data_IF_318073745707
#
_entry.id   IF_318073745707
#
_cell.length_a   1.000
_cell.length_b   1.000
_cell.length_c   1.000
_cell.angle_alpha   90.00
_cell.angle_beta   90.00
_cell.angle_gamma   90.00
#
_symmetry.space_group_name_H-M   'P 1'
#
loop_
_entity.id
_entity.type
_entity.pdbx_description
1 polymer ?
#
# COMPACT_ATOMS: atom_id res chain seq x y z
N UNK A 1 -2.86 28.59 4.70
CA UNK A 1 -2.44 28.02 2.96
C UNK A 1 -1.91 28.49 1.80
N UNK A 2 -0.99 28.25 1.71
CA UNK A 2 0.10 28.77 0.15
C UNK A 2 -0.51 28.28 -0.58
N UNK A 3 -0.06 28.99 -2.05
CA UNK A 3 -0.35 28.64 -2.96
C UNK A 3 -0.26 27.06 -3.61
N UNK A 4 0.74 27.00 -3.15
CA UNK A 4 1.16 25.49 -3.69
C UNK A 4 -0.21 24.88 -2.68
N UNK A 5 -0.37 24.96 -1.60
CA UNK A 5 -1.47 23.95 -0.86
C UNK A 5 -2.67 24.17 -1.38
N UNK A 6 -3.05 25.26 -1.89
CA UNK A 6 -4.36 25.59 -2.46
C UNK A 6 -4.22 24.82 -4.15
N UNK A 7 -3.26 24.81 -4.84
CA UNK A 7 -3.33 23.90 -5.97
C UNK A 7 -3.28 22.56 -5.88
N UNK A 8 -2.56 21.94 -4.82
CA UNK A 8 -2.90 20.50 -4.75
C UNK A 8 -3.72 20.23 -4.01
N UNK A 9 -4.78 20.52 -3.26
CA UNK A 9 -5.99 20.95 -2.74
C UNK A 9 -6.86 20.67 -4.16
N UNK A 10 -6.60 21.01 -5.05
CA UNK A 10 -7.86 21.17 -6.21
C UNK A 10 -8.11 19.67 -6.76
N UNK A 11 -6.50 18.92 -6.32
CA UNK A 11 -6.60 16.93 -7.07
C UNK A 11 -7.56 16.20 -6.33
N UNK A 12 -8.30 15.55 -6.33
CA UNK A 12 -9.02 14.54 -5.89
C UNK A 12 -8.18 13.59 -5.73
N UNK A 13 -8.59 12.37 -4.99
CA UNK A 13 -7.59 11.24 -5.22
C UNK A 13 -7.89 10.29 -6.73
N UNK A 14 -8.93 10.34 -7.57
CA UNK A 14 -8.61 9.78 -8.73
C UNK A 14 -7.72 10.94 -9.57
N UNK A 15 -7.92 11.99 -9.61
CA UNK A 15 -6.86 13.09 -10.21
C UNK A 15 -5.01 13.08 -9.95
N UNK A 16 -5.00 12.27 -9.03
CA UNK A 16 -3.65 11.65 -8.31
C UNK A 16 -3.51 10.73 -8.54
N UNK A 17 -4.17 9.75 -8.71
CA UNK A 17 -4.08 8.14 -9.18
C UNK A 17 -3.58 8.25 -10.48
N UNK A 18 -4.15 9.01 -11.68
CA UNK A 18 -3.98 9.29 -12.71
C UNK A 18 -2.96 9.68 -13.26
N UNK A 19 -2.81 11.14 -12.56
CA UNK A 19 -1.00 11.53 -12.52
C UNK A 19 -0.11 10.28 -12.49
N UNK A 20 -0.24 9.57 -11.40
CA UNK A 20 0.34 8.54 -11.24
C UNK A 20 0.84 7.68 -12.23
N UNK A 21 -0.23 6.91 -13.15
CA UNK A 21 -0.80 6.00 -13.71
C UNK A 21 0.42 6.81 -15.17
N UNK A 22 0.23 8.16 -15.53
CA UNK A 22 1.22 8.89 -16.32
C UNK A 22 2.40 8.81 -16.15
N UNK A 23 2.67 9.13 -15.06
CA UNK A 23 4.27 9.13 -14.39
C UNK A 23 4.78 7.95 -14.39
N UNK A 24 4.29 6.72 -14.07
CA UNK A 24 4.50 5.41 -13.90
C UNK A 24 5.78 4.80 -15.54
N UNK A 25 5.61 5.38 -16.77
CA UNK A 25 6.69 5.10 -17.80
C UNK A 25 8.20 5.68 -17.36
N UNK A 26 7.67 6.96 -16.63
CA UNK A 26 9.04 7.96 -16.49
C UNK A 26 9.51 7.78 -14.66
N UNK A 27 9.06 6.13 -13.97
CA UNK A 27 9.55 6.14 -13.11
C UNK A 27 10.17 5.24 -13.28
N UNK A 28 11.91 4.87 -12.17
CA UNK A 28 12.40 3.46 -12.58
C UNK A 28 11.75 2.17 -11.92
N UNK A 29 11.77 1.03 -12.34
CA UNK A 29 11.36 0.02 -12.22
C UNK A 29 11.36 -0.51 -10.84
N UNK A 30 12.64 0.02 -9.70
CA UNK A 30 12.75 -0.23 -8.58
C UNK A 30 11.11 0.41 -7.65
N UNK A 31 10.91 1.38 -8.02
CA UNK A 31 10.16 2.15 -7.64
C UNK A 31 8.44 2.01 -8.18
N UNK A 32 8.21 1.39 -8.86
CA UNK A 32 6.75 1.62 -9.89
C UNK A 32 6.04 0.93 -8.90
N UNK A 33 6.05 -0.11 -8.32
CA UNK A 33 4.84 -0.69 -7.46
C UNK A 33 5.07 0.16 -6.10
N UNK A 34 6.28 0.44 -5.73
CA UNK A 34 6.54 0.92 -4.33
C UNK A 34 5.70 2.63 -4.03
N UNK A 35 6.12 3.00 -4.81
CA UNK A 35 5.14 4.42 -5.30
C UNK A 35 3.08 3.76 -5.14
N UNK A 36 2.68 3.26 -5.75
CA UNK A 36 1.89 3.01 -6.09
C UNK A 36 1.01 2.13 -4.37
N UNK A 37 1.81 1.13 -3.99
CA UNK A 37 1.45 1.20 -2.80
C UNK A 37 1.46 2.24 -1.47
N UNK A 38 2.44 2.99 -1.80
CA UNK A 38 2.23 4.05 -0.78
C UNK A 38 0.87 4.79 -0.72
N UNK A 39 0.16 4.68 -2.33
CA UNK A 39 -1.03 5.57 -2.50
C UNK A 39 -2.27 4.78 -2.08
N UNK A 40 -1.95 3.53 -1.61
CA UNK A 40 -3.14 2.69 -1.52
C UNK A 40 -2.99 2.61 0.55
N UNK A 41 -1.62 2.89 1.02
CA UNK A 41 -0.75 3.40 2.30
C UNK A 41 -1.90 4.52 2.76
N UNK A 42 -2.15 5.63 2.10
CA UNK A 42 -2.46 6.57 2.50
C UNK A 42 -3.40 7.45 1.77
N UNK A 43 -4.67 6.65 1.17
CA UNK A 43 -5.78 7.54 0.05
C UNK A 43 -6.00 8.50 0.85
N UNK A 44 -6.29 9.28 -0.18
CA UNK A 44 -6.21 11.11 0.12
C UNK A 44 -7.87 11.00 0.14
N UNK A 45 -8.80 10.29 0.06
CA UNK A 45 -10.11 10.16 0.10
C UNK A 45 -10.57 10.07 1.61
N UNK A 46 -10.01 8.72 2.10
CA UNK A 46 -10.14 8.53 3.76
C UNK A 46 -9.31 9.71 4.66
N UNK A 47 -8.35 10.31 4.38
CA UNK A 47 -7.58 11.32 4.81
C UNK A 47 -9.40 12.28 4.80
N UNK A 48 -9.38 12.86 3.92
CA UNK A 48 -10.43 14.02 3.79
C UNK A 48 -11.60 13.43 4.30
N UNK A 49 -12.23 12.02 4.17
CA UNK A 49 -13.29 11.46 5.02
C UNK A 49 -13.64 11.88 6.52
N UNK A 50 -11.94 11.46 7.19
CA UNK A 50 -11.95 11.50 8.44
C UNK A 50 -11.84 12.95 8.87
N UNK A 51 -10.81 14.17 8.09
CA UNK A 51 -11.00 15.62 8.36
C UNK A 51 -12.60 16.10 8.28
N UNK A 52 -13.21 15.80 7.88
CA UNK A 52 -14.88 16.34 7.35
C UNK A 52 -15.30 15.94 8.57
N UNK A 53 -15.21 14.81 9.51
CA UNK A 53 -16.47 13.90 9.71
C UNK A 53 -16.66 15.04 11.37
N UNK A 54 -17.99 15.08 11.85
CA UNK A 54 -18.65 15.69 12.42
C UNK A 54 -18.11 15.26 14.30
N UNK A 55 -17.42 14.18 14.14
CA UNK A 55 -17.70 13.19 15.29
C UNK A 55 -16.20 12.43 14.66
N UNK A 56 -14.77 12.38 14.64
CA UNK A 56 -13.89 11.67 14.13
C UNK A 56 -13.53 10.40 15.13
N UNK A 57 -13.50 10.28 16.58
CA UNK A 57 -13.87 9.54 17.21
C UNK A 57 -14.31 8.32 16.47
N UNK A 58 -15.86 8.53 16.99
CA UNK A 58 -16.72 7.68 16.43
C UNK A 58 -16.92 7.08 14.47
N UNK A 59 -16.39 8.01 13.86
CA UNK A 59 -15.87 7.62 12.58
C UNK A 59 -14.64 6.62 12.27
N UNK A 60 -13.23 6.98 13.11
CA UNK A 60 -12.48 5.54 13.38
C UNK A 60 -12.54 4.57 13.73
N UNK A 61 -13.70 4.50 15.25
CA UNK A 61 -14.37 3.02 15.93
C UNK A 61 -15.16 2.70 14.93
N UNK A 62 -16.48 3.41 14.42
CA UNK A 62 -16.80 2.86 12.80
C UNK A 62 -15.53 2.47 11.71
N UNK A 63 -14.92 2.03 11.33
CA UNK A 63 -14.07 2.23 10.28
C UNK A 63 -13.00 0.58 10.77
N UNK A 64 -13.31 0.10 12.36
CA UNK A 64 -11.82 -0.96 13.30
C UNK A 64 -10.68 -0.34 12.48
N UNK A 65 -10.49 0.96 12.85
CA UNK A 65 -9.21 1.56 12.54
C UNK A 65 -7.76 0.87 13.34
N UNK A 66 -7.03 0.11 13.04
CA UNK A 66 -5.81 0.02 14.04
C UNK A 66 -4.36 0.16 13.53
N UNK A 67 -3.54 0.75 14.46
CA UNK A 67 -2.06 1.08 14.36
C UNK A 67 -2.21 2.02 13.85
N UNK A 68 -0.93 2.65 13.16
CA UNK A 68 -0.69 4.17 12.60
C UNK A 68 -1.25 4.56 11.54
N UNK A 69 -1.59 5.18 11.28
CA UNK A 69 -2.90 5.78 9.99
C UNK A 69 -2.51 6.75 9.60
N UNK A 70 -2.34 7.82 10.50
CA UNK A 70 -2.26 9.46 10.45
C UNK A 70 -0.53 9.51 9.85
N UNK A 71 -0.32 10.04 8.61
CA UNK A 71 0.50 10.37 7.55
C UNK A 71 1.45 11.36 8.52
N UNK A 72 0.87 12.66 8.71
CA UNK A 72 0.97 13.10 9.70
C UNK A 72 2.15 12.93 11.04
N UNK A 73 2.15 12.02 11.57
CA UNK A 73 2.91 11.19 12.54
C UNK A 73 4.17 10.61 11.64
N UNK A 74 4.02 10.14 10.10
CA UNK A 74 4.93 9.49 9.56
C UNK A 74 5.27 9.85 8.38
N UNK A 75 5.55 11.46 8.03
CA UNK A 75 5.97 12.18 7.25
C UNK A 75 7.79 11.60 6.67
N UNK A 76 8.22 11.54 7.14
CA UNK A 76 9.93 11.14 6.97
C UNK A 76 10.36 9.33 6.90
N UNK A 77 8.76 8.92 7.59
CA UNK A 77 9.15 6.97 7.79
C UNK A 77 7.75 6.45 6.37
N UNK A 78 7.11 7.34 6.05
CA UNK A 78 6.01 6.29 5.58
C UNK A 78 6.32 5.67 4.02
N UNK A 79 7.62 6.48 3.54
CA UNK A 79 7.93 6.26 2.34
C UNK A 79 9.75 5.04 2.34
N UNK A 80 9.89 4.53 3.45
CA UNK A 80 10.73 4.03 3.49
C UNK A 80 11.47 2.79 3.07
N UNK A 81 10.45 2.42 2.43
CA UNK A 81 10.45 1.45 1.26
C UNK A 81 10.37 1.68 0.02
N UNK A 82 10.57 3.02 -0.44
CA UNK A 82 10.95 3.43 -1.53
C UNK A 82 11.97 3.34 -1.98
N UNK A 83 13.46 2.80 -2.77
CA UNK A 83 14.43 3.44 -3.51
C UNK A 83 14.90 5.23 -3.07
N UNK A 84 14.11 5.39 -3.69
CA UNK A 84 13.72 6.84 -3.46
C UNK A 84 13.69 7.86 -1.91
N UNK A 85 13.50 6.98 -1.43
CA UNK A 85 13.91 7.73 0.22
C UNK A 85 15.35 8.37 0.67
N UNK A 86 16.24 7.49 0.33
CA UNK A 86 17.35 7.93 0.33
C UNK A 86 17.71 9.25 -0.16
N UNK A 87 17.01 10.00 -1.24
CA UNK A 87 17.18 11.67 -1.56
C UNK A 87 15.67 12.48 -0.92
N UNK A 88 14.88 11.75 -0.08
CA UNK A 88 13.57 12.46 0.86
C UNK A 88 14.22 14.02 1.16
N UNK A 89 15.89 13.56 2.23
CA UNK A 89 15.87 15.10 2.45
C UNK A 89 15.80 16.47 1.69
N UNK A 90 16.40 16.21 0.08
CA UNK A 90 16.52 16.77 -1.14
C UNK A 90 15.57 17.23 -1.67
N UNK A 91 14.33 16.12 -1.43
CA UNK A 91 12.81 16.28 -2.05
C UNK A 91 12.53 17.31 -1.33
N UNK A 92 11.93 17.16 -0.22
CA UNK A 92 11.59 17.72 0.96
C UNK A 92 12.34 19.07 0.89
N UNK A 93 13.38 19.56 0.86
CA UNK A 93 13.83 20.57 0.66
C UNK A 93 13.95 21.42 -0.83
N UNK A 94 12.96 21.27 -1.93
CA UNK A 94 12.59 21.10 -3.18
C UNK A 94 11.35 21.57 -2.89
N UNK A 95 10.19 20.88 -2.39
CA UNK A 95 9.56 21.32 -1.92
C UNK A 95 8.88 22.45 -0.89
N UNK A 96 9.46 22.18 -0.27
CA UNK A 96 10.05 23.74 0.73
C UNK A 96 10.13 24.75 -0.10
N UNK A 97 11.15 25.00 -0.70
CA UNK A 97 11.25 26.02 -1.63
C UNK A 97 10.49 26.23 -2.84
N UNK A 98 9.89 25.55 -3.42
CA UNK A 98 8.72 25.68 -4.28
C UNK A 98 7.44 26.12 -3.45
N UNK A 99 7.17 25.33 -2.19
CA UNK A 99 5.91 26.20 -1.48
C UNK A 99 6.22 27.79 -1.24
N UNK A 100 7.31 28.58 -1.55
CA UNK A 100 7.76 29.62 -0.88
C UNK A 100 7.62 30.08 -2.15
N UNK A 101 7.84 29.57 -3.83
CA UNK A 101 7.87 30.64 -4.78
C UNK A 101 6.42 30.43 -5.92
N UNK A 102 5.79 29.84 -5.69
CA UNK A 102 5.18 28.74 -6.10
C UNK A 102 3.82 29.80 -6.58
N UNK A 103 3.72 30.45 -7.79
CA UNK A 103 2.48 31.46 -8.23
C UNK A 103 2.31 30.69 -9.69
N UNK A 104 2.49 29.85 -10.17
CA UNK A 104 2.27 29.09 -11.60
C UNK A 104 0.94 28.35 -11.19
N UNK A 105 -0.40 28.52 -11.52
CA UNK A 105 -1.48 27.46 -10.80
C UNK A 105 -1.80 26.92 -12.98
N UNK A 106 -1.17 27.23 -13.83
CA UNK A 106 -1.68 26.42 -15.17
C UNK A 106 -0.73 25.14 -15.50
N UNK A 107 0.11 24.82 -14.94
CA UNK A 107 0.85 23.51 -14.90
C UNK A 107 -0.07 22.26 -14.60
N UNK A 108 -0.36 20.95 -15.13
CA UNK A 108 -0.94 20.35 -14.35
C UNK A 108 -0.24 19.48 -13.63
N UNK A 109 -0.50 18.99 -12.36
CA UNK A 109 0.55 17.68 -11.53
C UNK A 109 1.66 17.02 -11.74
N UNK A 110 1.01 16.20 -13.02
CA UNK A 110 2.58 15.80 -13.89
C UNK A 110 3.85 16.62 -14.22
N UNK A 111 3.63 17.62 -14.64
CA UNK A 111 4.42 18.16 -14.94
C UNK A 111 5.06 18.95 -13.73
N UNK A 112 4.31 19.29 -12.90
CA UNK A 112 4.97 20.23 -11.61
C UNK A 112 5.81 19.11 -10.67
N UNK A 113 5.31 17.98 -10.50
CA UNK A 113 6.22 16.45 -10.12
C UNK A 113 7.71 16.30 -11.04
N UNK A 114 7.49 16.39 -12.64
CA UNK A 114 8.61 16.47 -13.24
C UNK A 114 9.37 17.62 -13.42
N UNK A 115 9.24 18.64 -12.90
CA UNK A 115 9.95 20.08 -12.66
C UNK A 115 10.89 20.04 -11.45
N UNK A 116 10.14 19.66 -10.21
CA UNK A 116 10.98 19.62 -8.69
C UNK A 116 12.06 18.04 -9.02
N UNK A 117 11.54 17.34 -9.80
CA UNK A 117 12.30 16.16 -10.29
C UNK A 117 13.67 16.09 -11.13
N UNK A 118 13.37 17.38 -11.98
CA UNK A 118 14.83 17.79 -12.93
C UNK A 118 15.49 18.30 -11.84
N UNK A 119 15.12 19.35 -11.05
CA UNK A 119 15.97 20.30 -10.23
C UNK A 119 16.62 19.44 -9.48
N UNK A 120 15.94 18.00 -8.46
CA UNK A 120 16.37 17.12 -7.48
C UNK A 120 17.35 16.42 -8.25
N UNK A 121 17.04 16.05 -9.44
CA UNK A 121 18.05 15.21 -10.25
C UNK A 121 19.28 15.59 -11.07
N UNK A 122 19.13 17.11 -11.04
CA UNK A 122 20.56 17.29 -11.36
C UNK A 122 21.44 17.91 -10.03
N UNK A 123 20.81 18.53 -9.08
CA UNK A 123 21.48 18.44 -7.78
C UNK A 123 22.05 17.57 -7.40
N UNK A 124 21.51 16.37 -7.03
CA UNK A 124 22.01 15.25 -6.42
C UNK A 124 22.89 14.36 -7.82
N UNK A 125 23.00 14.61 -8.85
CA UNK A 125 23.64 14.19 -10.62
C UNK A 125 23.11 12.77 -10.46
N UNK A 126 21.65 12.17 -10.30
CA UNK A 126 21.10 11.29 -10.73
C UNK A 126 20.14 11.07 -11.63
N UNK A 127 19.68 10.33 -12.33
CA UNK A 127 18.26 10.01 -13.22
C UNK A 127 17.39 10.56 -12.70
N UNK A 128 16.78 11.39 -13.40
CA UNK A 128 15.26 11.98 -12.97
C UNK A 128 14.30 10.63 -12.62
N UNK A 129 14.31 9.78 -13.59
CA UNK A 129 13.42 8.62 -13.19
C UNK A 129 13.63 8.01 -11.82
N UNK A 130 14.54 8.33 -10.91
CA UNK A 130 15.15 7.40 -9.85
C UNK A 130 14.51 8.51 -8.59
N UNK A 131 13.82 9.76 -9.13
CA UNK A 131 13.26 10.79 -8.29
C UNK A 131 11.88 11.22 -7.83
N UNK A 132 11.54 11.07 -9.14
CA UNK A 132 9.91 10.98 -9.03
C UNK A 132 8.91 11.05 -8.46
N UNK A 133 9.49 9.19 -8.25
CA UNK A 133 7.96 8.66 -6.94
C UNK A 133 8.30 9.26 -5.69
N UNK A 134 9.42 9.93 -5.31
CA UNK A 134 9.94 10.54 -3.88
C UNK A 134 9.10 11.76 -4.47
N UNK A 135 9.04 12.58 -4.89
CA UNK A 135 8.88 14.06 -5.56
C UNK A 135 7.19 13.78 -5.22
N UNK A 136 6.47 12.78 -6.23
CA UNK A 136 4.90 12.27 -6.14
C UNK A 136 4.54 12.30 -4.89
N UNK A 137 5.37 11.44 -3.97
CA UNK A 137 4.88 11.01 -2.45
C UNK A 137 5.13 12.26 -1.54
N UNK A 138 6.24 13.03 -2.22
CA UNK A 138 6.29 14.31 -1.15
C UNK A 138 5.27 15.36 -1.65
N UNK A 139 4.48 15.72 -2.35
CA UNK A 139 3.94 16.91 -2.97
C UNK A 139 2.35 16.06 -2.38
N UNK A 140 2.05 15.00 -2.42
CA UNK A 140 0.81 14.15 -1.89
C UNK A 140 0.97 14.30 -0.04
N UNK A 141 1.99 13.90 0.21
CA UNK A 141 2.35 13.92 1.44
C UNK A 141 2.20 15.84 2.13
N UNK A 142 2.58 16.86 1.63
CA UNK A 142 2.20 17.96 1.91
C UNK A 142 0.92 18.34 1.64
N UNK A 143 0.34 17.82 0.47
CA UNK A 143 -1.22 17.55 0.24
C UNK A 143 -2.07 17.31 1.42
N UNK A 144 -1.68 16.28 2.02
CA UNK A 144 -2.37 15.97 3.09
C UNK A 144 -2.34 16.12 4.82
N UNK A 145 -0.98 16.77 4.80
CA UNK A 145 -0.57 17.09 6.23
C UNK A 145 -0.31 18.74 6.36
N UNK A 146 -0.45 19.39 5.36
CA UNK A 146 -0.41 20.87 5.38
C UNK A 146 1.14 21.46 5.45
N UNK A 147 1.74 22.65 5.12
CA UNK A 147 2.90 23.03 5.37
C UNK A 147 3.18 23.08 6.21
N UNK A 148 2.69 23.72 7.40
CA UNK A 148 3.12 23.40 8.67
C UNK A 148 3.55 22.67 9.59
N UNK A 149 2.92 21.26 9.16
CA UNK A 149 3.32 20.26 9.57
C UNK A 149 4.81 19.05 8.77
N UNK A 150 4.74 19.95 7.42
CA UNK A 150 5.67 19.57 6.55
C UNK A 150 7.00 19.91 6.70
N UNK A 151 6.86 21.45 6.78
CA UNK A 151 8.29 22.49 7.53
C UNK A 151 9.03 21.61 8.98
N UNK A 152 7.38 21.26 9.58
CA UNK A 152 7.79 20.86 11.44
C UNK A 152 8.45 19.44 11.36
N UNK A 153 8.70 18.69 10.33
CA UNK A 153 9.39 17.01 10.30
C UNK A 153 10.44 17.57 9.61
N UNK A 154 11.76 16.75 10.20
CA UNK A 154 13.19 17.06 10.24
C UNK A 154 13.81 16.78 8.74
N UNK A 155 12.87 15.72 7.97
CA UNK A 155 13.46 15.72 6.83
C UNK A 155 14.34 14.39 6.85
N UNK A 156 14.38 13.71 7.66
CA UNK A 156 15.40 12.21 8.40
C UNK A 156 15.11 11.61 6.94
N UNK A 157 16.49 10.81 7.31
CA UNK A 157 16.63 10.30 5.94
C UNK A 157 17.56 8.40 6.73
N UNK A 158 16.75 7.58 6.63
CA UNK A 158 17.75 6.49 7.17
C UNK A 158 18.60 6.10 6.21
N UNK A 159 19.86 5.15 6.65
CA UNK A 159 20.94 5.11 6.03
C UNK A 159 20.11 3.25 5.50
N UNK A 160 20.50 2.94 4.03
CA UNK A 160 19.75 2.41 3.30
C UNK A 160 20.63 1.10 3.95
N UNK A 161 19.94 -0.46 4.20
CA UNK A 161 20.39 -1.38 5.02
C UNK A 161 20.11 -2.70 4.42
N UNK A 162 20.65 -3.93 4.19
CA UNK A 162 20.23 -4.89 3.57
C UNK A 162 20.47 -4.96 2.07
N UNK A 163 19.02 -5.37 1.48
CA UNK A 163 19.28 -5.53 -0.24
C UNK A 163 19.03 -3.52 -0.74
N UNK A 164 18.58 -2.62 0.43
CA UNK A 164 18.44 -1.40 -0.31
C UNK A 164 20.09 -0.45 -0.34
N UNK A 165 20.91 -1.20 0.29
CA UNK A 165 22.31 -0.82 -0.04
C UNK A 165 22.74 -1.12 -1.74
N UNK A 166 22.37 -1.69 -2.30
CA UNK A 166 22.39 -1.95 -3.46
C UNK A 166 22.22 -0.77 -4.78
N UNK A 167 22.82 -1.14 -5.71
CA UNK A 167 21.84 -0.04 -7.00
C UNK A 167 20.27 -0.42 -7.10
N UNK A 168 19.80 0.28 -7.87
CA UNK A 168 18.48 0.28 -8.32
C UNK A 168 17.85 -1.13 -9.12
N UNK A 169 18.92 -1.03 -10.07
CA UNK A 169 18.77 -2.35 -11.10
C UNK A 169 19.30 -3.73 -10.56
N UNK A 170 20.26 -3.29 -9.44
CA UNK A 170 20.67 -4.84 -8.57
C UNK A 170 19.73 -5.44 -7.22
N UNK A 171 18.78 -4.27 -7.06
CA UNK A 171 17.36 -4.07 -5.97
C UNK A 171 16.20 -5.36 -7.07
N UNK A 172 16.37 -4.41 -7.97
CA UNK A 172 14.87 -5.28 -9.26
C UNK A 172 15.56 -6.75 -9.62
N UNK A 173 16.57 -6.80 -9.50
CA UNK A 173 17.23 -8.76 -9.99
C UNK A 173 17.27 -9.53 -8.49
N UNK A 174 17.29 -8.87 -7.74
CA UNK A 174 17.53 -9.63 -6.27
C UNK A 174 15.89 -9.65 -6.24
N UNK A 175 14.80 -8.96 -6.05
CA UNK A 175 13.84 -9.01 -6.01
C UNK A 175 13.10 -10.20 -6.75
N UNK A 176 13.52 -10.69 -8.21
CA UNK A 176 13.25 -11.37 -9.47
C UNK A 176 13.59 -12.78 -8.84
N UNK A 177 14.73 -12.97 -7.87
CA UNK A 177 15.66 -14.31 -7.69
C UNK A 177 14.78 -15.07 -7.35
N UNK A 178 14.90 -16.67 -6.58
CA UNK A 178 14.67 -17.51 -6.08
C UNK A 178 15.47 -18.37 -5.14
N UNK A 179 15.32 -18.65 -4.08
CA UNK A 179 15.95 -19.09 -3.38
C UNK A 179 16.59 -20.27 -3.90
N UNK A 180 18.07 -20.78 -3.95
CA UNK A 180 18.51 -22.02 -4.43
C UNK A 180 17.90 -23.17 -3.51
N UNK A 181 16.98 -24.04 -4.14
CA UNK A 181 17.34 -25.35 -4.32
C UNK A 181 17.62 -26.56 -3.60
N UNK A 182 19.27 -26.02 -4.14
CA UNK A 182 20.23 -27.08 -3.92
C UNK A 182 20.57 -28.15 -4.75
N UNK A 183 21.49 -28.62 -5.23
CA UNK A 183 22.31 -29.40 -6.43
C UNK A 183 21.50 -29.84 -7.14
N UNK A 184 20.02 -30.60 -6.65
CA UNK A 184 19.12 -31.19 -7.42
C UNK A 184 17.74 -31.37 -6.96
N UNK A 185 17.56 -29.56 -6.83
CA UNK A 185 16.73 -28.70 -6.60
C UNK A 185 15.42 -28.96 -7.71
N UNK A 186 15.19 -29.61 -8.69
CA UNK A 186 14.54 -29.81 -9.92
C UNK A 186 14.01 -31.28 -9.65
N UNK A 187 14.41 -32.13 -8.74
CA UNK A 187 13.77 -33.28 -8.25
C UNK A 187 13.01 -32.81 -7.16
N UNK A 188 13.11 -32.02 -6.10
CA UNK A 188 11.69 -31.43 -5.24
C UNK A 188 10.94 -30.82 -5.74
N UNK A 189 9.37 -31.61 -6.08
CA UNK A 189 8.77 -31.29 -6.35
C UNK A 189 7.14 -30.48 -5.05
N UNK A 190 7.31 -31.19 -4.04
CA UNK A 190 6.06 -30.43 -3.21
C UNK A 190 6.95 -29.94 -1.86
N UNK A 191 7.95 -30.11 -1.95
CA UNK A 191 8.85 -29.51 -0.92
C UNK A 191 10.00 -28.59 -1.08
N UNK A 192 9.55 -27.78 -1.98
CA UNK A 192 10.64 -26.64 -2.70
C UNK A 192 10.08 -25.25 -1.40
N UNK A 193 11.70 -24.81 -1.06
CA UNK A 193 11.16 -23.62 0.29
C UNK A 193 11.58 -22.58 -0.58
N UNK A 194 10.42 -21.15 -0.72
CA UNK A 194 10.99 -20.15 -0.87
C UNK A 194 11.11 -19.40 0.22
N UNK A 195 10.71 -18.14 -0.03
CA UNK A 195 11.15 -17.12 1.08
C UNK A 195 9.94 -15.97 0.61
N UNK A 196 9.69 -15.19 1.79
CA UNK A 196 8.75 -13.96 2.14
C UNK A 196 10.23 -13.13 2.55
N UNK A 197 10.22 -11.73 2.01
CA UNK A 197 10.89 -10.62 2.39
C UNK A 197 9.92 -9.74 2.57
N UNK A 198 10.13 -8.93 3.95
CA UNK A 198 9.02 -8.44 4.05
C UNK A 198 9.74 -6.88 4.70
N UNK A 199 9.10 -5.84 4.58
CA UNK A 199 9.33 -4.69 5.80
C UNK A 199 7.90 -3.81 5.81
N UNK A 200 7.80 -3.57 7.48
CA UNK A 200 7.21 -3.06 8.16
C UNK A 200 7.69 -1.61 8.68
N UNK A 201 6.91 -0.59 9.33
CA UNK A 201 6.96 0.49 10.05
C UNK A 201 8.42 0.24 11.17
N UNK A 202 7.98 -0.79 11.79
CA UNK A 202 9.31 -1.04 13.07
C UNK A 202 9.45 -2.07 12.77
N UNK A 203 9.75 -3.23 11.52
CA UNK A 203 10.52 -3.84 11.46
C UNK A 203 10.72 -4.61 10.17
N UNK A 204 11.69 -5.55 10.00
CA UNK A 204 12.29 -6.11 8.64
C UNK A 204 12.58 -7.17 8.79
N UNK A 205 12.36 -8.24 7.91
CA UNK A 205 12.45 -9.68 7.79
C UNK A 205 12.56 -10.43 6.62
N UNK A 206 12.62 -11.67 7.17
CA UNK A 206 12.52 -13.15 5.98
C UNK A 206 11.95 -14.08 6.68
N UNK A 207 10.96 -14.99 6.04
CA UNK A 207 10.16 -15.95 6.97
C UNK A 207 10.50 -17.01 5.49
N UNK A 208 10.29 -18.57 5.93
CA UNK A 208 9.97 -19.79 4.90
C UNK A 208 9.03 -19.72 4.40
N UNK A 209 8.48 -20.17 3.34
CA UNK A 209 7.66 -20.62 2.55
C UNK A 209 7.62 -21.44 1.62
N UNK A 210 6.61 -22.57 2.09
CA UNK A 210 6.42 -23.46 1.20
C UNK A 210 6.26 -23.47 -0.05
N UNK A 211 5.93 -24.03 -0.91
CA UNK A 211 5.50 -24.10 -2.33
C UNK A 211 3.95 -23.88 -2.20
N UNK A 212 3.67 -23.37 -2.83
CA UNK A 212 1.64 -23.20 -2.38
C UNK A 212 1.42 -22.50 -1.26
N UNK A 213 2.03 -22.13 -0.44
CA UNK A 213 1.61 -21.92 0.79
C UNK A 213 1.09 -20.87 0.98
N UNK A 214 -0.06 -20.36 1.42
CA UNK A 214 -0.71 -19.22 2.42
C UNK A 214 0.11 -17.85 2.48
N UNK A 215 0.12 -16.75 2.37
CA UNK A 215 1.10 -16.28 3.46
C UNK A 215 1.10 -15.89 4.88
N UNK A 216 -0.36 -15.57 5.07
CA UNK A 216 -0.46 -16.09 6.39
C UNK A 216 0.12 -17.15 7.25
N UNK A 217 -0.46 -18.23 6.39
CA UNK A 217 0.33 -19.33 7.11
C UNK A 217 1.88 -19.59 7.18
N UNK A 218 2.38 -19.34 5.82
CA UNK A 218 3.76 -19.29 6.63
C UNK A 218 4.41 -17.67 7.32
N UNK A 219 3.96 -16.83 7.71
CA UNK A 219 4.12 -15.59 8.54
C UNK A 219 3.69 -16.45 9.59
N UNK A 220 2.81 -17.10 10.25
CA UNK A 220 1.80 -17.75 11.44
C UNK A 220 3.59 -18.66 11.52
N UNK A 221 4.44 -19.53 11.10
CA UNK A 221 4.98 -20.14 11.06
C UNK A 221 6.76 -19.48 11.68
N UNK A 222 6.66 -17.92 11.64
CA UNK A 222 7.67 -17.34 11.93
C UNK A 222 7.76 -17.02 13.58
N UNK A 223 8.63 -17.77 14.85
CA UNK A 223 8.64 -17.57 15.89
C UNK A 223 10.29 -16.53 16.06
N UNK A 224 10.83 -16.29 15.45
CA UNK A 224 12.18 -15.72 15.84
C UNK A 224 11.75 -14.36 16.90
N UNK A 225 10.58 -13.43 16.99
CA UNK A 225 10.25 -12.85 17.38
C UNK A 225 9.05 -12.64 18.06
N UNK A 226 9.00 -12.18 19.15
CA UNK A 226 7.75 -11.48 19.92
C UNK A 226 7.18 -10.35 19.25
N UNK A 227 6.46 -10.82 18.35
CA UNK A 227 5.41 -9.77 16.97
C UNK A 227 4.82 -8.82 17.59
N UNK A 228 3.91 -9.31 18.16
CA UNK A 228 2.94 -8.25 19.51
C UNK A 228 3.31 -7.31 20.02
N UNK A 229 4.49 -7.34 20.49
CA UNK A 229 5.07 -6.65 21.14
C UNK A 229 5.61 -5.38 20.18
N UNK A 230 6.02 -5.63 18.72
CA UNK A 230 6.28 -4.78 17.96
C UNK A 230 5.52 -4.05 17.21
N UNK A 231 4.46 -5.07 17.39
CA UNK A 231 3.02 -4.18 16.47
C UNK A 231 1.96 -4.82 17.37
N UNK A 232 0.99 -4.38 17.66
CA UNK A 232 -0.34 -5.62 18.02
C UNK A 232 -1.47 -5.75 17.23
N UNK A 233 -1.46 -5.61 15.84
CA UNK A 233 -1.66 -6.04 15.33
C UNK A 233 -1.09 -7.22 14.95
N UNK A 234 -0.31 -7.74 15.27
CA UNK A 234 0.42 -8.89 14.56
C UNK A 234 0.61 -10.14 15.73
N UNK A 235 -0.52 -11.00 15.36
CA UNK A 235 -0.67 -11.95 16.62
C UNK A 235 -0.18 -13.20 16.47
N UNK A 236 0.39 -13.72 14.86
CA UNK A 236 0.58 -14.89 15.15
C UNK A 236 1.93 -15.00 14.18
N UNK A 237 2.28 -13.85 13.23
CA UNK A 237 3.68 -13.74 12.95
C UNK A 237 4.07 -12.22 12.16
N UNK A 238 4.77 -11.78 11.59
CA UNK A 238 5.44 -10.74 11.13
C UNK A 238 3.66 -9.67 10.41
N UNK A 239 3.08 -10.49 9.98
CA UNK A 239 1.96 -9.92 8.79
C UNK A 239 0.86 -10.13 9.80
N UNK A 240 0.09 -8.97 10.47
CA UNK A 240 -1.23 -9.24 10.63
C UNK A 240 -1.81 -9.72 9.87
N UNK A 241 -2.86 -10.45 10.92
CA UNK A 241 -4.20 -11.66 10.85
C UNK A 241 -5.08 -12.04 11.67
N UNK A 242 -6.37 -11.11 11.62
CA UNK A 242 -7.79 -12.18 12.35
C UNK A 242 -8.67 -12.85 12.21
N UNK A 243 -8.29 -13.08 10.66
CA UNK A 243 -8.93 -14.14 9.95
C UNK A 243 -8.39 -14.64 8.86
N UNK A 244 -8.94 -15.99 8.49
CA UNK A 244 -8.32 -16.59 7.18
C UNK A 244 -9.19 -16.59 5.91
N UNK A 245 -10.19 -16.07 5.91
CA UNK A 245 -11.43 -16.21 4.98
C UNK A 245 -11.56 -14.72 4.43
N UNK A 246 -10.73 -13.87 4.33
CA UNK A 246 -11.07 -12.58 3.34
C UNK A 246 -11.68 -11.72 4.29
N UNK A 247 -12.15 -11.71 5.08
CA UNK A 247 -13.13 -11.17 6.16
C UNK A 247 -12.94 -9.99 7.05
N UNK A 248 -11.87 -10.16 7.49
CA UNK A 248 -11.50 -8.55 8.24
C UNK A 248 -10.72 -7.70 7.57
N UNK A 249 -9.77 -7.82 6.45
CA UNK A 249 -8.88 -6.97 6.17
C UNK A 249 -7.64 -6.92 6.79
N UNK A 250 -7.70 -7.31 7.64
CA UNK A 250 -6.56 -7.00 8.56
C UNK A 250 -4.94 -7.51 7.52
N UNK A 251 -4.80 -8.44 6.96
CA UNK A 251 -3.76 -9.15 6.73
C UNK A 251 -3.56 -8.28 5.03
N UNK A 252 -4.17 -7.12 4.92
CA UNK A 252 -3.39 -6.68 3.67
C UNK A 252 -2.02 -6.42 3.44
N UNK A 253 -1.35 -6.34 2.45
CA UNK A 253 0.32 -6.31 1.85
C UNK A 253 0.27 -5.49 0.77
N UNK A 254 1.28 -4.37 0.20
CA UNK A 254 1.94 -4.13 -0.69
C UNK A 254 3.04 -5.22 -1.25
N UNK A 255 2.84 -5.54 -2.71
CA UNK A 255 3.76 -6.54 -3.15
C UNK A 255 4.98 -5.98 -4.17
N UNK A 256 6.27 -5.79 -3.65
CA UNK A 256 7.06 -5.05 -4.58
C UNK A 256 7.93 -5.81 -4.93
N UNK A 257 7.81 -7.24 -5.12
CA UNK A 257 8.39 -8.06 -6.22
C UNK A 257 7.62 -9.67 -5.96
N UNK A 258 7.68 -9.91 -7.15
CA UNK A 258 7.42 -11.57 -7.00
C UNK A 258 5.88 -11.58 -7.07
N UNK A 259 4.64 -10.53 -7.87
CA UNK A 259 3.63 -10.89 -8.15
C UNK A 259 3.25 -11.66 -9.02
N UNK A 260 4.22 -12.33 -9.86
CA UNK A 260 4.27 -13.03 -11.61
C UNK A 260 4.27 -14.28 -10.35
N UNK A 261 4.76 -14.85 -8.82
CA UNK A 261 5.15 -15.83 -8.84
C UNK A 261 3.89 -16.62 -7.59
N UNK A 262 2.81 -15.68 -7.70
CA UNK A 262 1.60 -15.42 -6.99
C UNK A 262 0.47 -16.06 -7.71
N UNK A 263 -0.47 -16.81 -6.78
CA UNK A 263 -1.50 -17.21 -7.41
C UNK A 263 -2.49 -15.79 -7.94
N UNK A 264 -3.36 -16.02 -9.18
CA UNK A 264 -4.30 -15.13 -9.44
C UNK A 264 -5.48 -14.63 -8.30
N UNK A 265 -6.11 -13.51 -8.16
CA UNK A 265 -6.45 -13.06 -7.31
C UNK A 265 -7.84 -13.69 -7.91
N UNK A 266 -8.67 -14.39 -6.68
CA UNK A 266 -10.40 -14.79 -6.58
C UNK A 266 -11.09 -14.45 -6.41
N UNK A 267 -12.51 -14.58 -6.96
CA UNK A 267 -12.85 -13.60 -7.01
C UNK A 267 -13.65 -12.92 -5.54
N UNK A 268 -13.57 -13.63 -4.35
CA UNK A 268 -13.56 -13.44 -2.73
C UNK A 268 -12.97 -12.18 -2.60
N UNK A 269 -11.57 -12.46 -2.58
CA UNK A 269 -10.55 -11.25 -2.27
C UNK A 269 -10.51 -10.31 -3.26
N UNK A 270 -11.08 -10.33 -4.59
CA UNK A 270 -11.58 -8.70 -5.04
C UNK A 270 -12.57 -8.08 -4.64
N UNK A 271 -13.84 -9.52 -4.24
CA UNK A 271 -14.84 -8.11 -3.38
C UNK A 271 -14.56 -7.80 -1.91
N UNK A 272 -14.02 -8.25 -1.36
CA UNK A 272 -13.03 -8.19 -0.10
C UNK A 272 -12.62 -6.81 0.23
N UNK A 273 -11.61 -6.36 -1.36
CA UNK A 273 -10.99 -5.28 -1.34
C UNK A 273 -11.33 -3.99 -1.54
N UNK A 274 -12.90 -3.97 -1.92
CA UNK A 274 -13.56 -3.01 -2.40
C UNK A 274 -14.27 -2.50 -1.09
N UNK A 275 -14.56 -3.85 0.00
CA UNK A 275 -15.60 -3.66 1.02
C UNK A 275 -13.91 -2.70 1.91
N UNK A 276 -13.13 -3.30 1.51
CA UNK A 276 -12.18 -2.76 3.11
C UNK A 276 -11.50 -1.18 2.40
N UNK A 277 -11.85 -1.34 1.18
CA UNK A 277 -10.85 0.28 0.81
C UNK A 277 -9.93 0.34 0.35
N UNK A 278 -9.32 -0.96 -0.13
CA UNK A 278 -7.61 -0.86 -0.41
C UNK A 278 -7.52 -0.61 -1.74
N UNK A 279 -8.31 -0.62 -2.94
CA UNK A 279 -8.03 0.01 -4.16
C UNK A 279 -7.85 -1.50 -4.67
N UNK A 280 -7.09 -2.00 -4.85
CA UNK A 280 -6.28 -3.50 -6.09
C UNK A 280 -6.99 -3.21 -7.47
N UNK A 281 -5.92 -3.41 -8.12
CA UNK A 281 -6.01 -2.92 -9.73
C UNK A 281 -6.63 -4.04 -9.85
N UNK A 282 -7.19 -4.68 -10.86
CA UNK A 282 -7.97 -5.51 -11.74
C UNK A 282 -6.96 -6.63 -12.38
N UNK A 283 -5.64 -6.20 -12.48
CA UNK A 283 -4.29 -6.90 -13.05
C UNK A 283 -4.91 -8.44 -12.40
N UNK A 284 -4.67 -9.75 -12.47
CA UNK A 284 -4.73 -11.12 -12.16
C UNK A 284 -3.67 -11.00 -10.99
N UNK A 285 -2.63 -10.63 -10.93
CA UNK A 285 -1.49 -10.64 -9.76
C UNK A 285 -1.41 -9.24 -9.50
N UNK A 286 -1.98 -8.72 -8.85
CA UNK A 286 -2.31 -7.06 -8.82
C UNK A 286 -1.08 -7.12 -7.64
N UNK A 287 -0.16 -5.65 -7.60
CA UNK A 287 0.56 -4.91 -6.32
C UNK A 287 0.07 -5.37 -5.13
N UNK A 288 -1.12 -5.12 -4.66
CA UNK A 288 -1.85 -5.00 -3.45
C UNK A 288 -2.75 -6.49 -3.72
N UNK A 289 -2.49 -7.42 -1.96
CA UNK A 289 -3.00 -8.54 -2.10
C UNK A 289 -3.76 -8.62 -0.55
N UNK A 290 -4.89 -9.74 -0.43
CA UNK A 290 -4.77 -10.07 1.08
C UNK A 290 -3.72 -11.35 1.70
N UNK A 291 -2.95 -11.01 2.47
CA UNK A 291 -1.94 -12.00 2.65
C UNK A 291 -2.47 -13.46 2.96
N UNK A 292 -3.64 -14.12 3.36
CA UNK A 292 -4.79 -14.91 3.59
C UNK A 292 -5.05 -15.48 2.56
N UNK A 293 -4.76 -14.89 0.89
CA UNK A 293 -5.56 -16.04 -0.22
C UNK A 293 -4.31 -15.52 -0.96
N UNK A 294 -3.28 -15.01 -0.97
CA UNK A 294 -2.05 -14.89 -1.59
C UNK A 294 -1.43 -15.89 -1.51
N UNK A 295 -1.25 -17.49 -2.09
CA UNK A 295 -0.22 -17.67 -2.33
C UNK A 295 1.18 -18.12 -3.23
N UNK A 296 2.32 -18.28 -3.27
CA UNK A 296 3.16 -18.32 -4.43
C UNK A 296 3.85 -19.46 -4.26
N UNK A 297 4.73 -19.61 -5.50
CA UNK A 297 5.04 -20.81 -6.21
C UNK A 297 6.73 -20.25 -6.08
N UNK A 298 7.20 -18.91 -5.39
CA UNK A 298 8.92 -18.54 -5.68
C UNK A 298 8.82 -17.60 -4.62
N UNK A 299 9.68 -16.68 -4.17
CA UNK A 299 10.30 -16.13 -3.56
C UNK A 299 9.10 -14.53 -3.51
N UNK A 300 8.94 -13.41 -2.45
CA UNK A 300 8.02 -12.67 -2.43
C UNK A 300 8.38 -11.92 -1.71
N UNK A 301 8.45 -10.33 -2.12
CA UNK A 301 8.96 -9.01 -1.49
C UNK A 301 7.52 -8.04 -0.94
N UNK A 302 7.27 -7.93 0.18
CA UNK A 302 6.28 -7.71 0.81
C UNK A 302 6.83 -5.95 1.78
N UNK A 303 5.54 -5.43 1.55
CA UNK A 303 4.95 -4.03 2.32
C UNK A 303 4.37 -3.83 3.07
N UNK A 304 4.22 -4.21 4.51
CA UNK A 304 3.21 -4.32 5.62
C UNK A 304 2.92 -3.16 5.97
N UNK A 305 1.66 -2.28 5.78
CA UNK A 305 1.02 -1.21 5.87
C UNK A 305 0.92 -0.60 7.69
N UNK A 306 1.51 0.57 8.22
CA UNK A 306 1.53 0.36 9.41
C UNK A 306 0.17 0.00 10.29
N UNK A 307 -0.85 0.70 9.86
CA UNK A 307 -2.52 0.28 9.86
C UNK A 307 -3.09 -0.69 8.97
N UNK A 308 -4.59 -1.04 9.87
CA UNK A 308 -5.84 -1.80 9.19
C UNK A 308 -7.02 -0.98 9.15
N UNK A 309 -8.08 -1.19 8.79
CA UNK A 309 -9.03 -0.78 8.61
C UNK A 309 -10.50 -1.50 7.38
N UNK A 310 -11.96 -0.77 7.63
CA UNK A 310 -13.05 -1.35 6.78
C UNK A 310 -13.59 -0.02 6.58
N UNK A 311 -12.90 0.70 5.38
CA UNK A 311 -13.57 2.05 5.26
C UNK A 311 -14.35 2.07 3.78
N UNK A 312 -14.23 1.29 2.73
CA UNK A 312 -14.71 1.00 1.62
C UNK A 312 -16.14 1.61 1.46
N UNK A 313 -16.75 1.11 2.38
CA UNK A 313 -18.72 1.23 1.75
C UNK A 313 -18.78 2.77 2.32
N UNK A 314 -17.75 3.17 3.47
CA UNK A 314 -18.08 4.63 3.69
C UNK A 314 -17.41 5.95 2.91
N UNK A 315 -16.59 5.55 2.14
CA UNK A 315 -15.58 6.54 1.67
C UNK A 315 -15.95 6.64 0.74
N UNK A 316 -16.37 5.40 -0.33
CA UNK A 316 -16.06 5.64 -1.95
C UNK A 316 -17.57 4.81 -2.29
N UNK A 317 -18.04 4.31 -1.49
CA UNK A 317 -20.11 4.23 -2.01
C UNK A 317 -19.54 2.77 -3.11
N UNK A 318 -18.66 2.27 -3.49
CA UNK A 318 -18.46 1.75 -4.57
C UNK A 318 -18.46 -0.06 -4.24
N UNK A 319 -19.49 -0.09 -3.31
CA UNK A 319 -20.06 -1.78 -3.30
C UNK A 319 -21.17 -1.76 -3.39
N UNK A 320 -21.65 -2.24 -4.86
CA UNK A 320 -22.78 -2.89 -5.46
C UNK A 320 -23.09 -3.67 -4.05
N UNK A 321 -24.63 -3.24 -4.06
CA UNK A 321 -25.51 -4.18 -3.16
C UNK A 321 -26.08 -5.32 -3.85
N UNK A 322 -25.13 -6.26 -4.10
CA UNK A 322 -25.42 -7.72 -4.95
C UNK A 322 -26.89 -8.21 -3.80
N UNK A 323 -27.86 -7.73 -4.41
CA UNK A 323 -29.38 -8.54 -4.25
C UNK A 323 -28.56 -9.78 -4.06
N UNK A 324 -28.41 -10.84 -3.09
CA UNK A 324 -27.81 -12.10 -3.54
C UNK A 324 -29.42 -12.73 -3.83
N UNK A 325 -28.74 -13.19 -5.10
CA UNK A 325 -29.97 -14.71 -5.87
C UNK A 325 -30.20 -15.50 -4.78
N UNK A 326 -30.94 -15.72 -4.02
CA UNK A 326 -30.80 -17.15 -3.30
C UNK A 326 -30.60 -18.13 -3.50
N UNK A 327 -29.49 -18.56 -2.88
CA UNK A 327 -28.45 -19.40 -3.54
C UNK A 327 -29.25 -21.08 -3.36
N UNK A 328 -30.31 -20.89 -2.42
CA UNK A 328 -31.05 -22.47 -1.94
C UNK A 328 -32.31 -22.04 -2.53
N UNK A 329 -32.86 -22.73 -2.49
CA UNK A 329 -34.75 -23.37 -2.51
C UNK A 329 -35.32 -22.56 -1.24
N UNK A 330 -34.80 -23.12 -0.19
CA UNK A 330 -34.72 -22.40 0.95
C UNK A 330 -35.06 -21.35 1.28
N UNK A 331 -33.99 -20.27 0.79
CA UNK A 331 -33.35 -18.93 1.02
C UNK A 331 -34.57 -18.34 0.37
N UNK A 332 -34.73 -18.30 -0.50
CA UNK A 332 -36.01 -18.16 -1.30
C UNK A 332 -37.73 -18.02 -1.15
N UNK A 333 -37.97 -19.62 -0.58
CA UNK A 333 -38.70 -19.81 0.03
C UNK A 333 -39.08 -18.85 1.51
N UNK A 334 -38.17 -18.78 2.69
CA UNK A 334 -38.27 -17.75 3.68
C UNK A 334 -38.05 -15.91 3.66
N UNK A 335 -37.82 -15.72 2.02
CA UNK A 335 -37.93 -14.54 1.67
C UNK A 335 -39.00 -14.20 1.10
N UNK A 336 -39.70 -15.16 0.43
CA UNK A 336 -40.79 -15.25 -0.20
C UNK A 336 -41.76 -14.83 0.97
N UNK A 337 -41.96 -15.92 2.17
CA UNK A 337 -42.86 -16.01 2.91
C UNK A 337 -42.53 -14.53 4.14
N UNK A 338 -41.48 -13.92 3.77
CA UNK A 338 -41.66 -12.91 4.80
C UNK A 338 -42.26 -11.66 4.29
N UNK A 339 -42.25 -11.37 2.85
CA UNK A 339 -42.62 -10.73 1.85
C UNK A 339 -43.92 -10.85 2.05
N UNK A 340 -44.53 -11.71 2.32
CA UNK A 340 -45.72 -12.04 1.95
C UNK A 340 -46.29 -11.67 3.29
N UNK A 341 -45.95 -11.74 4.40
CA UNK A 341 -45.95 -11.37 5.61
C UNK A 341 -46.26 -10.16 6.31
N UNK A 342 -45.33 -9.35 5.38
CA UNK A 342 -45.13 -7.68 5.64
C UNK A 342 -45.97 -7.20 4.38
N UNK A 343 -46.36 -7.68 3.54
CA UNK A 343 -47.01 -6.85 2.44
C UNK A 343 -48.53 -6.94 2.60
N UNK A 344 -49.38 -7.94 3.86
CA UNK A 344 -50.47 -7.90 4.76
C UNK A 344 -51.73 -8.05 3.40
N UNK A 345 -51.68 -9.42 2.72
CA UNK A 345 -52.80 -10.08 2.02
C UNK A 345 -53.37 -10.90 3.08
#
# INVERSE_FOLDING_TARGET
MTNLESYLANYNETDWLAALDELLPCIHEVDKNAVQIWFRFYPLSLKRFIDAAEDREATLHGFAMQGVFELKDQIDTSHHFLYGHRYWKTVKAAIEAEAAVFTDQSHDLKEEVKQIGILVAEKLKVERQLVNAIVLVGLMTLNQVGLEAFNAATGEVEKPSGVMTKSPDAIVAERAKDDSQGVFGFLKTVNKKFSVTYTAANSSGKFPLLNEQEITAASANDRSQDWQSLDSRCWEGPVPVECTAASCGTCWVGVLGGQEKMTEVGRRERRAMKVFGYNQTDEATPFMRLACQARATGNVTLVIPPWNAVFGKKVYGNIEEVELEPVTTSAKALRETIASATSGE
#
